data_IF_177264967131
#
_entry.id   IF_177264967131
#
_cell.length_a   1.000
_cell.length_b   1.000
_cell.length_c   1.000
_cell.angle_alpha   90.00
_cell.angle_beta   90.00
_cell.angle_gamma   90.00
#
_symmetry.space_group_name_H-M   'P 1'
#
loop_
_entity.id
_entity.type
_entity.pdbx_description
1 polymer ?
#
# COMPACT_ATOMS: atom_id res chain seq x y z
N UNK A 1 42.92 5.71 -6.34
CA UNK A 1 41.83 5.91 -6.45
C UNK A 1 41.11 4.27 -6.20
N UNK A 2 40.30 4.05 -5.61
CA UNK A 2 39.52 2.74 -5.29
C UNK A 2 38.76 2.83 -6.15
N UNK A 3 39.19 1.72 -7.32
CA UNK A 3 38.10 1.02 -7.72
C UNK A 3 36.93 0.34 -7.16
N UNK A 4 36.28 1.41 -6.36
CA UNK A 4 35.02 0.81 -5.68
C UNK A 4 33.98 0.23 -6.98
N UNK A 5 33.64 -1.05 -7.16
CA UNK A 5 32.74 -1.47 -8.03
C UNK A 5 31.10 -0.55 -7.65
N UNK A 6 30.63 0.09 -8.95
CA UNK A 6 29.78 1.14 -8.46
C UNK A 6 28.32 -0.27 -8.77
N UNK A 7 27.58 0.25 -8.16
CA UNK A 7 26.16 -0.63 -8.03
C UNK A 7 25.29 -0.60 -9.22
N UNK A 8 25.09 -1.52 -9.48
CA UNK A 8 24.24 -2.23 -10.86
C UNK A 8 22.49 -1.37 -10.54
N UNK A 9 22.00 -0.97 -11.86
CA UNK A 9 20.60 -0.50 -11.76
C UNK A 9 19.79 -2.66 -11.55
N UNK A 10 18.73 -1.95 -11.38
CA UNK A 10 17.88 -3.41 -10.63
C UNK A 10 16.60 -2.88 -10.80
N UNK A 11 15.25 -3.72 -10.87
CA UNK A 11 14.09 -4.18 -10.65
C UNK A 11 13.88 -3.98 -9.40
N UNK A 12 12.53 -2.73 -8.39
CA UNK A 12 12.00 -2.75 -7.78
C UNK A 12 10.54 -3.16 -7.40
N UNK A 13 9.78 -3.90 -6.59
CA UNK A 13 8.53 -4.16 -6.88
C UNK A 13 8.04 -3.54 -5.63
N UNK A 14 7.28 -2.46 -5.81
CA UNK A 14 6.54 -1.93 -4.78
C UNK A 14 4.64 -2.85 -4.32
N UNK A 15 4.26 -3.00 -3.49
CA UNK A 15 3.52 -3.35 -3.17
C UNK A 15 2.04 -2.02 -2.31
N UNK A 16 1.37 -1.43 -2.80
CA UNK A 16 -0.12 -0.97 -2.21
C UNK A 16 -1.25 -1.44 -1.66
N UNK A 17 -1.51 -1.74 -1.02
CA UNK A 17 -2.50 -2.25 -1.15
C UNK A 17 -3.90 -2.08 0.61
N UNK A 18 -5.21 -2.33 0.20
CA UNK A 18 -6.06 -1.33 1.09
C UNK A 18 -6.61 -3.29 1.60
N UNK A 19 -6.95 -3.28 2.90
CA UNK A 19 -7.83 -4.33 3.42
C UNK A 19 -8.36 -4.03 5.06
N UNK A 20 -9.25 -4.43 5.16
CA UNK A 20 -10.12 -4.59 6.25
C UNK A 20 -9.80 -5.59 7.46
N UNK A 21 -8.97 -4.98 8.57
CA UNK A 21 -8.19 -5.95 9.39
C UNK A 21 -9.23 -7.26 10.07
N UNK A 22 -10.48 -7.22 10.60
CA UNK A 22 -11.24 -8.10 11.30
C UNK A 22 -11.81 -8.66 10.13
N UNK A 23 -12.48 -9.76 10.87
CA UNK A 23 -13.35 -10.61 10.18
C UNK A 23 -14.82 -10.24 9.25
N UNK A 24 -15.09 -9.17 9.99
CA UNK A 24 -16.49 -8.35 9.06
C UNK A 24 -16.12 -6.85 9.29
N UNK A 25 -16.88 -6.34 8.08
CA UNK A 25 -16.88 -4.91 8.48
C UNK A 25 -17.46 -3.80 9.57
N UNK A 26 -18.21 -5.16 10.35
CA UNK A 26 -18.98 -4.82 11.32
C UNK A 26 -20.29 -4.02 11.39
N UNK A 27 -21.06 -3.77 12.28
CA UNK A 27 -22.64 -3.00 11.40
C UNK A 27 -22.43 -1.81 10.99
N UNK A 28 -21.65 -1.10 10.96
CA UNK A 28 -21.30 0.04 10.15
C UNK A 28 -21.09 0.00 8.58
N UNK A 29 -20.74 -1.44 8.44
CA UNK A 29 -20.32 -2.17 7.29
C UNK A 29 -21.13 -3.00 6.72
N UNK A 30 -22.32 -3.06 7.59
CA UNK A 30 -23.15 -4.20 6.93
C UNK A 30 -22.42 -5.47 7.05
N UNK A 31 -21.85 -5.98 8.06
CA UNK A 31 -21.40 -7.02 7.94
C UNK A 31 -20.57 -7.50 6.80
N UNK A 32 -20.22 -7.01 5.96
CA UNK A 32 -19.02 -7.89 4.74
C UNK A 32 -18.31 -8.21 5.18
N UNK A 33 -17.51 -9.39 4.56
CA UNK A 33 -16.48 -10.39 5.09
C UNK A 33 -15.72 -9.08 4.78
N UNK A 34 -14.61 -9.43 6.07
CA UNK A 34 -13.01 -8.48 5.89
C UNK A 34 -12.32 -9.20 5.74
N UNK A 35 -10.97 -8.94 6.00
CA UNK A 35 -9.83 -9.84 5.69
C UNK A 35 -8.90 -10.26 6.52
N UNK A 36 -9.83 -10.54 7.79
CA UNK A 36 -9.07 -11.36 9.34
C UNK A 36 -8.04 -11.31 9.60
N UNK A 37 -6.85 -9.96 9.36
CA UNK A 37 -5.42 -10.20 9.38
C UNK A 37 -5.11 -8.65 10.29
N UNK A 38 -3.42 -8.97 10.66
CA UNK A 38 -2.65 -7.85 10.83
C UNK A 38 -1.87 -7.16 9.60
N UNK A 39 -1.33 -6.46 9.78
CA UNK A 39 -0.23 -5.83 8.48
C UNK A 39 0.92 -6.53 8.41
N UNK A 40 1.42 -6.89 7.17
CA UNK A 40 1.93 -7.66 6.17
C UNK A 40 3.06 -7.69 5.53
N UNK A 41 3.98 -8.38 5.32
CA UNK A 41 5.08 -8.23 4.10
C UNK A 41 4.68 -9.13 2.91
N UNK A 42 3.62 -10.09 3.42
CA UNK A 42 3.45 -11.44 2.15
C UNK A 42 3.00 -10.58 1.03
N UNK A 43 3.61 -11.57 0.23
CA UNK A 43 3.06 -10.76 -1.32
C UNK A 43 1.38 -11.17 -1.65
N UNK A 44 1.35 -9.88 -2.43
CA UNK A 44 -0.37 -10.08 -2.71
C UNK A 44 -0.62 -10.72 -3.86
N UNK A 45 -1.90 -11.42 -4.00
CA UNK A 45 -1.82 -12.74 -5.18
C UNK A 45 -1.31 -14.07 -5.30
N UNK A 46 -0.77 -14.16 -3.95
CA UNK A 46 -0.17 -15.25 -3.87
C UNK A 46 -0.85 -16.53 -2.83
N UNK A 47 -2.26 -15.77 -2.52
CA UNK A 47 -3.17 -16.72 -1.58
C UNK A 47 -2.87 -16.66 -0.03
N UNK A 48 -1.44 -15.95 0.27
CA UNK A 48 -0.56 -15.99 1.66
C UNK A 48 -1.69 -14.78 2.19
N UNK A 49 -2.00 -13.97 2.02
CA UNK A 49 -2.56 -12.87 2.61
C UNK A 49 -3.78 -12.28 1.81
N UNK A 50 -4.85 -11.97 2.09
CA UNK A 50 -6.01 -10.84 1.37
C UNK A 50 -5.96 -9.73 1.49
N UNK A 51 -6.38 -9.28 0.70
CA UNK A 51 -6.98 -7.31 0.35
C UNK A 51 -8.42 -7.17 -0.05
N UNK A 52 -8.80 -5.98 0.03
CA UNK A 52 -9.37 -5.50 -0.43
C UNK A 52 -9.43 -4.87 -1.84
N UNK A 53 -8.65 -4.13 -1.96
CA UNK A 53 -7.63 -3.87 -3.55
C UNK A 53 -6.23 -4.03 -3.21
N UNK A 54 -5.47 -4.95 -3.79
CA UNK A 54 -4.16 -4.86 -3.92
C UNK A 54 -3.44 -4.34 -5.46
N UNK A 55 -2.39 -3.40 -5.33
CA UNK A 55 -1.64 -3.19 -6.32
C UNK A 55 -0.01 -2.85 -5.94
N UNK A 56 -0.21 -3.98 -7.25
CA UNK A 56 1.70 -4.09 -7.40
C UNK A 56 2.28 -3.45 -8.42
N UNK A 57 2.96 -2.41 -8.23
CA UNK A 57 4.06 -2.06 -9.73
C UNK A 57 5.42 -2.83 -9.95
N UNK A 58 6.08 -2.80 -10.92
CA UNK A 58 7.82 -2.99 -10.82
C UNK A 58 8.23 -2.22 -11.35
N UNK A 59 9.27 -1.29 -10.74
CA UNK A 59 10.22 -0.28 -11.50
C UNK A 59 11.67 -1.34 -11.90
N UNK A 60 11.44 -1.08 -13.35
CA UNK A 60 12.66 -1.58 -13.84
C UNK A 60 13.43 -0.28 -14.10
N UNK A 61 15.21 -0.08 -13.70
CA UNK A 61 15.57 0.93 -13.28
C UNK A 61 16.73 0.90 -14.09
N UNK A 62 16.81 -0.40 -14.95
CA UNK A 62 18.02 -0.52 -16.23
C UNK A 62 17.33 0.26 -17.56
N UNK A 63 16.14 -0.08 -17.80
CA UNK A 63 15.28 0.29 -19.12
C UNK A 63 14.86 1.52 -18.87
N UNK A 64 14.48 1.96 -17.63
CA UNK A 64 13.39 2.84 -17.51
C UNK A 64 11.98 2.17 -17.55
N UNK A 65 11.69 1.02 -17.14
CA UNK A 65 10.19 0.83 -17.46
C UNK A 65 9.46 0.30 -16.29
N UNK A 66 8.16 0.63 -16.39
CA UNK A 66 6.83 0.08 -15.46
C UNK A 66 6.31 -0.82 -15.84
N UNK A 67 5.40 -1.74 -15.24
CA UNK A 67 4.62 -2.43 -15.17
C UNK A 67 3.83 -2.81 -13.77
N UNK A 68 2.62 -2.69 -14.01
CA UNK A 68 1.45 -2.64 -12.90
C UNK A 68 0.43 -4.03 -12.91
N UNK A 69 -0.10 -3.97 -11.93
CA UNK A 69 -1.05 -4.70 -11.68
C UNK A 69 -2.13 -4.72 -10.59
N UNK A 70 -3.14 -4.17 -10.38
CA UNK A 70 -4.20 -4.62 -9.62
C UNK A 70 -5.35 -5.23 -9.60
N UNK A 71 -5.75 -5.89 -8.63
CA UNK A 71 -6.42 -6.47 -7.93
C UNK A 71 -7.34 -6.61 -6.89
N UNK A 72 -8.23 -7.51 -6.89
CA UNK A 72 -8.87 -7.57 -5.25
C UNK A 72 -9.16 -9.19 -4.94
N UNK A 73 -9.12 -9.37 -3.49
CA UNK A 73 -9.21 -11.15 -3.01
C UNK A 73 -10.75 -10.69 -3.56
N UNK A 74 -11.80 -11.88 -3.15
CA UNK A 74 -13.24 -11.96 -3.57
C UNK A 74 -13.67 -11.71 -2.08
N UNK A 75 -15.03 -11.13 -2.28
CA UNK A 75 -15.97 -10.70 -1.50
C UNK A 75 -16.74 -11.17 -1.03
N UNK A 76 -17.82 -11.52 0.10
CA UNK A 76 -19.19 -11.98 0.37
C UNK A 76 -19.70 -11.02 1.59
N UNK A 77 -20.95 -10.31 1.13
CA UNK A 77 -22.26 -10.14 1.49
C UNK A 77 -22.74 -10.83 2.45
N UNK A 78 -22.98 -10.64 3.84
CA UNK A 78 -23.70 -11.24 4.90
C UNK A 78 -25.41 -11.93 4.43
N UNK A 79 -26.02 -11.33 3.54
CA UNK A 79 -26.85 -11.81 2.81
C UNK A 79 -27.05 -13.04 1.81
N UNK A 80 -25.73 -13.10 1.19
CA UNK A 80 -25.61 -14.19 0.18
C UNK A 80 -24.62 -14.90 0.54
N UNK A 81 -24.32 -16.30 0.35
CA UNK A 81 -23.41 -17.46 -0.41
C UNK A 81 -22.65 -16.94 -1.71
N UNK A 82 -23.20 -16.41 -2.30
CA UNK A 82 -22.12 -16.15 -3.50
C UNK A 82 -20.90 -15.20 -3.29
N UNK A 83 -20.11 -15.71 -4.46
CA UNK A 83 -18.26 -15.24 -3.40
C UNK A 83 -18.82 -14.25 -4.82
N UNK A 84 -18.20 -13.06 -4.74
CA UNK A 84 -17.98 -12.12 -5.38
C UNK A 84 -16.34 -12.04 -5.94
N UNK A 85 -16.06 -12.69 -7.36
CA UNK A 85 -14.63 -12.40 -7.91
C UNK A 85 -14.51 -11.40 -8.62
N UNK A 86 -14.10 -10.03 -8.37
CA UNK A 86 -13.76 -9.34 -9.06
C UNK A 86 -12.83 -9.25 -10.70
N UNK A 87 -13.68 -9.86 -11.11
CA UNK A 87 -12.72 -9.84 -12.76
C UNK A 87 -13.44 -9.29 -14.13
N UNK A 88 -12.74 -8.84 -14.95
CA UNK A 88 -13.22 -8.18 -15.89
C UNK A 88 -13.75 -6.98 -15.87
N UNK A 89 -14.88 -6.46 -16.71
CA UNK A 89 -15.77 -5.12 -16.36
C UNK A 89 -15.92 -4.80 -14.34
N UNK A 90 -15.72 -5.56 -13.19
CA UNK A 90 -15.66 -5.66 -12.12
C UNK A 90 -14.73 -5.47 -11.42
N UNK A 91 -13.35 -5.79 -12.08
CA UNK A 91 -11.96 -5.57 -11.61
C UNK A 91 -12.00 -4.02 -11.12
N UNK A 92 -11.16 -4.10 -10.09
CA UNK A 92 -10.47 -2.70 -9.55
C UNK A 92 -9.50 -2.31 -10.94
N UNK A 93 -9.71 -1.08 -10.74
CA UNK A 93 -8.78 -0.04 -11.66
C UNK A 93 -7.73 0.73 -11.25
N UNK A 94 -6.31 1.09 -12.14
CA UNK A 94 -5.80 1.79 -12.06
C UNK A 94 -5.65 2.46 -13.48
N UNK A 95 -4.64 3.75 -12.63
CA UNK A 95 -4.31 4.58 -14.11
C UNK A 95 -2.77 4.93 -12.98
N UNK A 96 -1.66 5.36 -14.41
CA UNK A 96 -0.51 6.18 -14.13
C UNK A 96 -0.61 7.07 -14.67
N UNK A 97 -0.59 8.00 -13.79
CA UNK A 97 -0.40 9.67 -14.25
C UNK A 97 0.59 10.09 -14.42
N UNK A 98 1.96 9.86 -14.35
CA UNK A 98 3.09 10.11 -14.50
C UNK A 98 3.98 9.16 -13.71
N UNK A 99 5.09 8.60 -15.30
CA UNK A 99 6.23 8.08 -14.54
C UNK A 99 7.08 9.21 -15.79
N UNK A 100 8.80 9.14 -15.15
CA UNK A 100 9.27 9.83 -15.50
C UNK A 100 10.65 9.24 -14.77
N UNK A 101 12.15 9.52 -15.88
CA UNK A 101 12.94 9.08 -15.03
C UNK A 101 14.00 10.17 -15.69
N UNK A 102 15.30 10.56 -15.12
CA UNK A 102 16.10 11.58 -15.41
C UNK A 102 17.51 10.79 -15.17
N UNK A 103 19.06 11.13 -15.46
CA UNK A 103 19.64 11.07 -15.63
C UNK A 103 20.57 12.30 -14.91
N UNK A 104 21.31 12.43 -13.30
CA UNK A 104 21.18 13.90 -13.18
C UNK A 104 22.90 13.59 -13.59
N UNK A 105 23.65 12.64 -13.72
CA UNK A 105 25.21 12.54 -13.80
C UNK A 105 25.39 10.90 -13.80
N UNK A 106 26.31 10.53 -14.17
CA UNK A 106 26.68 8.79 -14.34
C UNK A 106 26.59 8.23 -13.50
N UNK A 107 26.52 8.72 -12.34
CA UNK A 107 25.92 7.61 -10.92
C UNK A 107 24.21 8.00 -10.64
N UNK A 108 23.61 8.69 -10.91
CA UNK A 108 22.89 9.28 -10.03
C UNK A 108 21.06 9.24 -11.25
N UNK A 109 20.61 8.27 -10.63
CA UNK A 109 19.24 7.98 -11.52
C UNK A 109 18.20 8.92 -10.96
N UNK A 110 16.55 8.96 -10.76
CA UNK A 110 15.85 9.92 -10.40
C UNK A 110 14.82 9.09 -10.89
N UNK A 111 13.78 8.84 -10.68
CA UNK A 111 12.62 8.17 -11.24
C UNK A 111 11.36 8.98 -10.10
N UNK A 112 10.34 9.61 -10.92
CA UNK A 112 9.00 9.85 -10.06
C UNK A 112 7.89 8.82 -10.49
N UNK A 113 7.25 8.52 -9.94
CA UNK A 113 5.80 7.93 -10.19
C UNK A 113 4.97 8.50 -9.63
N UNK A 114 3.48 8.95 -10.30
CA UNK A 114 2.21 9.31 -9.96
C UNK A 114 1.12 8.40 -10.61
N UNK A 115 0.49 7.68 -9.35
CA UNK A 115 -0.40 6.64 -9.80
C UNK A 115 -1.56 6.82 -9.01
N UNK A 116 -2.86 5.71 -9.24
CA UNK A 116 -3.71 5.49 -8.45
C UNK A 116 -4.45 4.29 -8.75
N UNK A 117 -5.09 3.63 -7.43
CA UNK A 117 -5.98 2.59 -7.94
C UNK A 117 -7.44 2.97 -7.09
N UNK A 118 -8.27 2.29 -7.91
CA UNK A 118 -9.95 2.09 -7.17
C UNK A 118 -10.72 1.07 -7.34
N UNK A 119 -11.53 0.92 -6.41
CA UNK A 119 -12.45 -0.41 -7.29
C UNK A 119 -14.01 0.04 -6.17
N UNK A 120 -15.17 -0.89 -6.54
CA UNK A 120 -16.24 -1.02 -6.08
C UNK A 120 -16.63 -1.94 -5.68
N UNK A 121 -17.35 -1.60 -4.33
CA UNK A 121 -17.93 -3.42 -3.98
C UNK A 121 -19.26 -3.88 -4.25
N UNK A 122 -18.87 -4.97 -5.38
CA UNK A 122 -20.39 -5.71 -6.49
C UNK A 122 -21.14 -6.71 -5.42
N UNK A 123 -20.21 -6.89 -4.40
CA UNK A 123 -21.37 -7.99 -3.80
C UNK A 123 -22.66 -7.03 -3.13
N UNK A 124 -22.70 -6.13 -3.33
CA UNK A 124 -24.08 -5.00 -2.82
C UNK A 124 -25.28 -5.34 -4.00
N UNK A 125 -26.07 -5.83 -3.60
CA UNK A 125 -27.53 -5.62 -4.51
C UNK A 125 -27.44 -4.61 -5.66
N UNK A 126 -27.19 -5.41 -6.58
CA UNK A 126 -27.75 -4.77 -7.71
C UNK A 126 -26.61 -3.92 -8.72
N UNK A 127 -25.46 -4.13 -7.77
CA UNK A 127 -24.45 -3.31 -7.83
C UNK A 127 -23.49 -3.71 -9.31
N UNK A 128 -23.73 -4.97 -9.73
CA UNK A 128 -23.30 -5.94 -10.82
C UNK A 128 -23.78 -4.88 -11.97
N UNK A 129 -25.17 -5.56 -12.07
CA UNK A 129 -25.84 -5.24 -12.68
C UNK A 129 -26.12 -3.32 -13.72
N UNK A 130 -25.88 -2.56 -12.76
CA UNK A 130 -26.04 -1.52 -12.51
C UNK A 130 -24.45 -0.93 -13.35
N UNK A 131 -23.12 -2.05 -12.69
CA UNK A 131 -22.39 -1.40 -13.80
C UNK A 131 -22.00 -1.76 -14.46
N UNK A 132 -22.44 -3.10 -15.46
CA UNK A 132 -22.80 -3.61 -16.49
C UNK A 132 -23.38 -2.55 -17.75
N UNK A 133 -24.57 -2.16 -17.08
CA UNK A 133 -25.95 -1.02 -17.94
C UNK A 133 -25.52 0.27 -18.23
N UNK A 134 -25.22 0.65 -17.04
CA UNK A 134 -24.51 2.01 -17.37
C UNK A 134 -23.25 2.70 -16.96
N UNK A 135 -22.66 1.72 -16.95
CA UNK A 135 -21.00 2.08 -16.29
C UNK A 135 -20.60 2.42 -15.07
N UNK A 136 -21.34 2.30 -14.09
CA UNK A 136 -21.63 3.09 -13.13
C UNK A 136 -22.45 2.08 -11.66
N UNK A 137 -21.96 2.50 -10.92
CA UNK A 137 -22.68 1.99 -9.40
C UNK A 137 -22.60 2.93 -8.04
N UNK A 138 -24.03 2.78 -7.20
CA UNK A 138 -24.01 4.00 -6.21
C UNK A 138 -23.34 3.36 -4.94
N UNK A 139 -22.52 2.22 -5.43
CA UNK A 139 -21.79 1.94 -3.91
C UNK A 139 -20.29 3.06 -4.66
N UNK A 140 -20.11 3.07 -3.60
CA UNK A 140 -19.03 4.22 -3.45
C UNK A 140 -17.72 3.65 -3.80
N UNK A 141 -16.60 3.81 -4.09
CA UNK A 141 -15.58 3.68 -4.77
C UNK A 141 -14.34 3.25 -3.34
N UNK A 142 -13.74 2.93 -2.74
CA UNK A 142 -12.58 2.85 -2.81
C UNK A 142 -11.11 3.12 -3.65
N UNK A 143 -10.61 4.63 -3.08
CA UNK A 143 -9.42 5.27 -4.21
C UNK A 143 -8.19 5.27 -3.33
N UNK A 144 -7.16 5.13 -3.59
CA UNK A 144 -5.97 5.02 -3.24
C UNK A 144 -5.01 5.82 -4.40
N UNK A 145 -4.32 6.86 -3.77
CA UNK A 145 -3.39 7.84 -4.87
C UNK A 145 -2.16 7.82 -4.38
N UNK A 146 -0.82 7.56 -5.22
CA UNK A 146 0.29 7.57 -4.66
C UNK A 146 1.47 8.42 -5.35
N UNK A 147 2.09 9.02 -4.68
CA UNK A 147 3.27 9.90 -5.24
C UNK A 147 4.37 9.00 -5.11
N UNK A 148 5.89 8.67 -5.75
CA UNK A 148 6.69 7.77 -5.06
C UNK A 148 8.06 8.90 -6.22
N UNK A 149 8.86 9.25 -5.51
CA UNK A 149 10.20 9.42 -5.77
C UNK A 149 11.31 8.98 -5.35
N UNK A 150 11.93 8.50 -6.00
CA UNK A 150 13.03 7.59 -5.74
C UNK A 150 14.74 8.39 -6.80
N UNK A 151 15.68 8.14 -5.75
CA UNK A 151 16.97 8.69 -6.12
C UNK A 151 17.76 7.67 -6.01
N UNK A 152 18.42 6.81 -6.82
CA UNK A 152 19.61 6.13 -6.83
C UNK A 152 20.66 6.37 -6.88
N UNK A 153 21.63 6.43 -5.80
CA UNK A 153 23.06 6.84 -5.96
C UNK A 153 23.51 5.31 -5.96
N UNK A 154 24.25 5.58 -7.57
CA UNK A 154 25.28 4.12 -7.66
C UNK A 154 26.68 4.10 -7.09
N UNK A 155 27.35 5.23 -7.14
CA UNK A 155 28.39 5.18 -6.37
C UNK A 155 28.43 5.45 -4.72
N UNK A 156 27.57 6.34 -4.39
CA UNK A 156 27.12 6.01 -2.78
C UNK A 156 26.56 5.00 -2.23
N UNK A 157 26.08 3.83 -2.73
CA UNK A 157 25.37 2.54 -2.79
C UNK A 157 24.30 2.84 -1.91
N UNK A 158 22.99 3.53 -2.23
CA UNK A 158 22.13 3.97 -1.50
C UNK A 158 21.22 4.24 -2.27
N UNK A 159 19.50 3.87 -1.90
CA UNK A 159 18.79 4.68 -2.80
C UNK A 159 17.98 5.81 -1.90
N UNK A 160 17.49 6.64 -2.48
CA UNK A 160 16.52 7.60 -1.74
C UNK A 160 15.48 7.62 -2.28
N UNK A 161 14.27 7.25 -1.55
CA UNK A 161 12.97 7.07 -1.71
C UNK A 161 12.29 8.04 -0.52
N UNK A 162 11.47 8.61 -1.40
CA UNK A 162 10.10 9.41 -0.88
C UNK A 162 8.72 8.81 -1.43
N UNK A 163 7.77 8.77 -0.12
CA UNK A 163 6.65 8.17 -0.97
C UNK A 163 5.55 9.21 0.00
N UNK A 164 4.15 9.58 -0.59
CA UNK A 164 3.01 9.49 0.19
C UNK A 164 1.77 9.41 -0.44
N UNK A 165 1.18 8.77 0.03
CA UNK A 165 0.05 7.98 -0.59
C UNK A 165 -1.39 8.65 0.44
N UNK A 166 -2.33 9.34 -0.52
CA UNK A 166 -3.56 9.63 0.05
C UNK A 166 -4.68 8.93 -0.28
N UNK A 167 -6.05 8.56 0.18
CA UNK A 167 -7.26 8.00 0.49
C UNK A 167 -8.45 8.42 0.79
N UNK A 168 -9.27 7.36 0.42
CA UNK A 168 -10.13 7.70 1.69
C UNK A 168 -10.26 7.23 3.17
N UNK A 169 -9.42 6.69 3.98
CA UNK A 169 -8.66 6.78 5.01
C UNK A 169 -9.87 5.72 5.56
N UNK A 170 -10.33 4.65 4.88
CA UNK A 170 -10.76 3.36 5.03
C UNK A 170 -10.61 2.68 3.76
N UNK A 171 -10.76 1.01 3.94
CA UNK A 171 -9.94 0.60 5.12
C UNK A 171 -8.72 0.53 5.46
N UNK A 172 -8.17 0.29 6.03
CA UNK A 172 -6.61 0.11 6.20
C UNK A 172 -5.59 0.46 5.24
N UNK A 173 -4.74 0.86 5.28
CA UNK A 173 -3.36 0.78 3.69
C UNK A 173 -2.52 0.69 4.33
N UNK A 174 -1.62 -0.57 3.70
CA UNK A 174 -0.12 -0.90 3.71
C UNK A 174 0.71 -0.93 2.31
N UNK A 175 1.76 -0.05 2.58
CA UNK A 175 2.66 -0.18 1.38
C UNK A 175 4.06 -0.85 2.05
N UNK A 176 4.63 -1.52 0.69
CA UNK A 176 6.28 -2.24 0.85
C UNK A 176 6.90 -2.15 -0.16
N UNK A 177 8.46 -1.89 -0.37
CA UNK A 177 9.30 -2.77 -1.43
C UNK A 177 9.63 -3.71 -1.47
N UNK A 178 10.52 -4.49 -2.32
CA UNK A 178 11.16 -5.76 -2.65
C UNK A 178 11.74 -5.42 -3.33
N UNK A 179 13.50 -5.83 -3.28
CA UNK A 179 14.50 -5.63 -4.18
C UNK A 179 14.60 -6.92 -5.14
N UNK A 180 15.50 -7.50 -5.68
CA UNK A 180 15.88 -8.28 -6.74
C UNK A 180 16.03 -9.52 -5.98
N UNK A 181 17.04 -9.58 -4.91
CA UNK A 181 17.22 -10.56 -3.55
C UNK A 181 15.71 -11.22 -2.78
N UNK A 182 14.45 -10.25 -2.94
CA UNK A 182 13.31 -10.66 -2.20
C UNK A 182 13.57 -10.24 -1.29
N UNK A 183 14.44 -9.31 -0.26
CA UNK A 183 14.45 -8.30 0.88
C UNK A 183 12.98 -7.36 0.71
N UNK A 184 12.34 -7.09 1.72
CA UNK A 184 11.38 -6.22 2.09
C UNK A 184 11.79 -5.04 3.33
N UNK A 185 11.05 -3.98 3.02
CA UNK A 185 10.73 -2.97 3.65
C UNK A 185 9.81 -2.36 3.43
N UNK A 186 8.88 -2.01 4.66
CA UNK A 186 7.49 -1.07 5.10
C UNK A 186 7.85 0.21 4.44
N UNK A 187 7.24 0.49 3.43
CA UNK A 187 7.15 1.81 3.79
C UNK A 187 6.50 2.47 4.52
N UNK A 188 5.08 2.10 4.89
CA UNK A 188 4.72 2.58 5.92
C UNK A 188 2.92 1.67 5.83
N UNK A 189 2.21 2.25 6.49
CA UNK A 189 0.74 1.76 7.49
C UNK A 189 -0.63 2.76 7.71
N UNK A 190 -1.34 2.32 7.57
CA UNK A 190 -2.32 3.20 7.36
C UNK A 190 -3.57 2.46 8.39
N UNK A 191 -3.87 2.94 9.45
CA UNK A 191 -5.41 2.34 10.09
C UNK A 191 -6.34 3.15 10.09
N UNK A 192 -7.74 2.93 9.74
CA UNK A 192 -8.61 3.92 8.86
C UNK A 192 -9.01 4.56 9.97
N UNK A 193 -9.40 5.61 9.90
CA UNK A 193 -10.04 7.10 10.17
C UNK A 193 -11.66 6.87 10.89
N UNK A 194 -12.54 6.17 10.33
CA UNK A 194 -13.87 5.95 10.57
C UNK A 194 -14.73 4.86 9.81
N UNK A 195 -15.69 4.25 10.03
CA UNK A 195 -16.53 3.57 9.45
C UNK A 195 -17.07 3.56 7.42
N UNK A 196 -16.96 2.43 7.07
CA UNK A 196 -16.89 2.55 5.29
C UNK A 196 -18.20 3.74 4.68
N UNK A 197 -19.53 3.78 5.08
CA UNK A 197 -20.30 4.58 4.56
C UNK A 197 -20.27 5.90 4.59
N UNK A 198 -19.08 6.29 6.16
CA UNK A 198 -18.96 7.79 5.78
C UNK A 198 -17.15 7.75 5.12
N UNK A 199 -16.65 7.43 5.64
CA UNK A 199 -15.33 7.63 4.61
C UNK A 199 -15.19 7.31 3.11
N UNK A 200 -15.61 6.07 2.66
CA UNK A 200 -15.60 6.17 1.15
C UNK A 200 -16.70 7.13 0.10
N UNK A 201 -17.88 7.44 0.83
CA UNK A 201 -18.74 8.41 0.40
C UNK A 201 -17.65 9.82 0.09
N UNK A 202 -17.04 10.42 0.99
CA UNK A 202 -16.67 11.89 1.28
C UNK A 202 -15.46 11.98 -0.01
N UNK A 203 -14.73 10.79 -0.19
CA UNK A 203 -13.48 11.11 -1.01
C UNK A 203 -12.54 12.45 -0.49
N UNK A 204 -11.88 12.16 0.69
CA UNK A 204 -11.25 12.94 1.21
C UNK A 204 -9.78 13.80 1.15
N UNK A 205 -9.33 12.37 -0.05
CA UNK A 205 -7.78 12.85 -0.06
C UNK A 205 -7.01 12.74 1.24
N UNK A 206 -7.07 11.96 2.08
CA UNK A 206 -7.06 11.97 3.49
C UNK A 206 -5.13 11.49 3.39
N UNK A 207 -4.41 11.76 4.10
CA UNK A 207 -2.99 11.66 4.36
C UNK A 207 -2.90 10.50 4.81
N UNK A 208 -2.23 9.22 4.13
CA UNK A 208 -2.69 7.82 4.71
C UNK A 208 -0.96 7.24 5.21
N UNK A 209 -0.52 7.83 3.98
CA UNK A 209 1.04 6.99 4.48
C UNK A 209 2.44 8.63 4.03
N UNK A 210 3.18 8.92 4.86
CA UNK A 210 4.33 9.76 4.36
C UNK A 210 5.37 9.34 4.94
N UNK A 211 6.53 8.96 3.42
CA UNK A 211 7.32 8.27 4.06
C UNK A 211 9.14 9.16 3.54
N UNK A 212 9.85 8.87 3.71
CA UNK A 212 11.55 9.50 3.83
C UNK A 212 12.24 8.46 4.01
N UNK A 213 13.00 7.53 3.69
CA UNK A 213 14.30 6.51 3.64
C UNK A 213 15.32 6.80 2.96
N UNK A 214 15.88 6.24 3.28
CA UNK A 214 17.49 5.89 2.82
C UNK A 214 17.66 4.44 3.15
N UNK A 215 17.94 3.51 2.24
CA UNK A 215 18.00 2.64 1.94
C UNK A 215 19.18 2.18 1.18
N UNK A 216 20.85 1.61 2.17
CA UNK A 216 21.74 1.27 1.21
C UNK A 216 21.57 -0.15 0.49
N UNK A 217 22.25 0.22 -0.28
CA UNK A 217 22.79 -1.14 -1.55
C UNK A 217 23.93 -1.64 -1.98
N UNK A 218 23.71 -3.13 -2.13
CA UNK A 218 24.85 -3.74 -2.75
C UNK A 218 25.49 -3.31 -3.89
N UNK A 219 26.50 -4.12 -4.67
CA UNK A 219 26.71 -3.67 -6.38
C UNK A 219 25.91 -4.33 -7.17
N UNK A 220 24.93 -5.33 -6.73
CA UNK A 220 24.14 -5.56 -7.46
C UNK A 220 22.66 -5.26 -7.20
N UNK A 221 22.41 -4.05 -6.30
CA UNK A 221 21.35 -2.90 -6.19
C UNK A 221 20.47 -3.86 -5.08
N UNK A 222 21.09 -4.84 -4.38
CA UNK A 222 19.94 -5.04 -3.83
C UNK A 222 19.86 -4.54 -2.56
N UNK A 223 18.63 -4.61 -1.37
CA UNK A 223 18.95 -3.88 -0.08
C UNK A 223 20.21 -4.38 0.84
N UNK A 224 20.77 -3.96 1.84
CA UNK A 224 21.68 -4.49 2.69
C UNK A 224 20.43 -4.12 4.15
N UNK A 225 21.32 -4.79 4.95
CA UNK A 225 20.41 -5.35 6.37
C UNK A 225 20.00 -3.97 7.04
N UNK A 226 20.31 -2.62 6.21
CA UNK A 226 19.78 -1.77 7.21
C UNK A 226 18.80 -0.37 6.32
N UNK A 227 18.50 0.31 7.06
CA UNK A 227 17.37 1.25 6.41
C UNK A 227 17.52 2.45 7.45
N UNK A 228 17.99 4.01 7.15
CA UNK A 228 17.62 5.00 7.80
C UNK A 228 16.31 5.79 6.95
N UNK A 229 16.15 6.16 8.95
CA UNK A 229 14.83 7.07 8.78
C UNK A 229 14.99 8.70 8.30
N UNK A 230 15.03 9.36 7.08
CA UNK A 230 15.16 10.44 6.87
C UNK A 230 14.08 11.57 7.57
N UNK A 231 12.64 11.13 7.24
CA UNK A 231 11.66 11.61 8.19
C UNK A 231 11.79 11.82 9.68
N UNK A 232 12.20 11.28 10.08
CA UNK A 232 12.29 10.99 11.95
C UNK A 232 13.86 12.00 12.07
N UNK A 233 15.04 11.52 10.86
CA UNK A 233 15.97 12.77 10.79
C UNK A 233 15.57 14.19 11.05
N UNK A 234 14.91 14.63 10.30
CA UNK A 234 14.08 16.07 9.82
C UNK A 234 13.35 16.43 11.14
N UNK A 235 12.32 15.71 11.37
CA UNK A 235 11.48 16.25 12.63
C UNK A 235 12.56 16.61 13.93
N UNK A 236 13.83 15.39 13.89
CA UNK A 236 14.53 15.66 15.19
C UNK A 236 15.44 16.73 14.68
N UNK A 237 15.71 17.36 13.97
CA UNK A 237 16.71 17.91 13.48
C UNK A 237 18.17 18.29 13.40
N UNK A 238 18.49 16.04 13.50
CA UNK A 238 19.48 15.90 13.56
C UNK A 238 20.59 15.79 12.48
N UNK A 239 21.74 16.12 12.64
CA UNK A 239 22.82 16.50 11.71
C UNK A 239 22.59 14.93 10.97
N UNK A 240 22.69 13.44 11.16
CA UNK A 240 23.09 12.56 11.34
C UNK A 240 22.09 11.74 10.77
N UNK A 241 22.03 10.96 9.86
CA UNK A 241 20.89 9.88 9.72
C UNK A 241 21.43 8.51 10.88
N UNK A 242 20.54 8.13 11.09
CA UNK A 242 20.95 6.95 11.83
C UNK A 242 19.97 6.06 11.33
N UNK A 243 20.62 4.83 11.01
CA UNK A 243 20.44 3.65 10.26
C UNK A 243 19.97 2.63 11.64
N UNK A 244 19.00 1.85 11.22
CA UNK A 244 18.72 0.44 11.79
C UNK A 244 18.16 -0.44 11.18
N UNK A 245 18.61 -1.74 11.74
CA UNK A 245 17.97 -3.11 11.10
C UNK A 245 16.76 -3.00 10.34
N UNK A 246 16.93 -3.91 9.13
CA UNK A 246 15.49 -3.43 8.54
C UNK A 246 14.52 -4.46 9.65
N UNK A 247 14.54 -5.76 9.96
CA UNK A 247 13.59 -6.50 10.62
C UNK A 247 13.00 -5.46 11.83
N UNK A 248 14.15 -5.14 12.72
CA UNK A 248 14.22 -4.10 13.36
C UNK A 248 12.93 -2.71 13.03
N UNK A 249 13.23 -2.50 11.68
CA UNK A 249 12.08 -1.33 11.11
C UNK A 249 10.73 -2.31 10.76
N UNK A 250 11.02 -3.29 10.07
CA UNK A 250 9.73 -3.99 9.67
C UNK A 250 9.09 -4.09 10.83
N UNK A 251 9.28 -4.73 11.97
CA UNK A 251 8.49 -5.51 13.19
C UNK A 251 8.11 -4.30 13.52
N UNK A 252 8.46 -3.15 13.70
CA UNK A 252 7.55 -1.85 14.00
C UNK A 252 6.04 -1.38 13.82
N UNK A 253 6.22 -2.07 12.16
CA UNK A 253 4.85 -2.29 11.18
C UNK A 253 3.94 -3.00 12.10
N UNK A 254 4.68 -4.65 11.47
CA UNK A 254 3.98 -5.62 12.13
C UNK A 254 3.33 -5.91 13.08
N UNK A 255 3.77 -5.22 14.48
CA UNK A 255 3.45 -5.42 15.68
C UNK A 255 2.16 -4.51 15.83
N UNK A 256 2.05 -3.20 15.24
CA UNK A 256 0.62 -2.28 15.01
C UNK A 256 -0.26 -2.88 15.34
N UNK A 257 -1.46 -2.97 16.32
CA UNK A 257 -2.23 -3.09 16.39
C UNK A 257 -3.65 -2.40 15.39
N UNK A 258 -3.83 -3.50 14.37
CA UNK A 258 -4.87 -2.89 12.84
C UNK A 258 -6.03 -2.13 13.09
N UNK A 259 -6.25 -1.79 14.47
CA UNK A 259 -7.49 -1.54 15.04
C UNK A 259 -7.27 -0.56 15.26
N UNK A 260 -5.85 0.45 16.01
CA UNK A 260 -5.46 1.30 16.71
C UNK A 260 -6.04 2.41 16.56
N UNK A 261 -6.78 3.26 17.86
CA UNK A 261 -7.30 4.51 17.98
C UNK A 261 -8.57 4.99 17.05
N UNK A 262 -8.91 4.27 15.94
CA UNK A 262 -10.49 4.18 15.75
C UNK A 262 -11.17 3.36 15.14
N UNK A 263 -12.41 3.65 15.82
CA UNK A 263 -13.77 2.58 15.45
C UNK A 263 -14.18 1.46 16.37
N UNK A 264 -14.45 1.95 17.63
CA UNK A 264 -15.19 0.67 18.62
C UNK A 264 -16.40 1.73 19.15
N UNK A 265 -16.51 2.89 19.18
CA UNK A 265 -17.65 3.54 19.56
C UNK A 265 -19.25 2.82 19.13
N UNK A 266 -19.26 3.18 17.71
CA UNK A 266 -20.10 2.75 17.50
C UNK A 266 -20.59 1.18 16.78
N UNK A 267 -19.40 0.80 17.24
CA UNK A 267 -19.07 -1.11 16.78
C UNK A 267 -19.77 -1.66 18.38
N UNK A 268 -19.09 -0.53 19.65
CA UNK A 268 -19.46 -1.64 20.72
C UNK A 268 -20.83 -1.94 20.95
N UNK A 269 -21.89 -1.49 20.43
CA UNK A 269 -23.03 -1.78 20.39
C UNK A 269 -23.77 -2.87 19.78
N UNK A 270 -22.88 -3.45 18.75
CA UNK A 270 -22.88 -4.95 18.57
C UNK A 270 -22.25 -6.27 19.50
N UNK A 271 -23.03 -6.44 20.39
CA UNK A 271 -23.31 -7.74 21.48
C UNK A 271 -22.36 -8.53 22.32
N UNK A 272 -22.46 -8.51 23.66
CA UNK A 272 -22.16 -8.94 24.30
C UNK A 272 -21.86 -8.45 25.53
N UNK A 273 -22.28 -9.05 27.17
CA UNK A 273 -22.37 -8.02 27.88
C UNK A 273 -23.66 -7.23 28.59
N UNK A 274 -24.80 -6.68 28.05
CA UNK A 274 -26.05 -6.69 28.20
C UNK A 274 -27.24 -7.84 28.86
N UNK A 275 -26.99 -9.03 28.26
CA UNK A 275 -28.29 -9.66 29.15
C UNK A 275 -27.38 -11.34 29.35
N UNK A 276 -26.43 -11.25 30.32
CA UNK A 276 -26.18 -12.27 31.83
C UNK A 276 -25.18 -11.70 32.46
#
# INVERSE_FOLDING_TARGET
MLNGAISSLAAYKFNIRSFHPERTFGWSGMMFEGDNRGFSLQSSGTGAVTSRIWHIFQLNTHNSSYAQTTRSDPSRAPWSDEVEDYQGELAPRHELREFSSTTQNSYVKHYAVTGNYWGVNHAMPLSKELQRTVGTSYVPRLDVKYQIKIDIDRLNHHIDLVVYITGDGFPNCEAFIVDPSGQKIFIGVHVRKGAAPITLALNLDYPMIVCALRIPIDVHGNFMETVGDELARRASHSRTLRYQNINSWNHKFLAMNPNDRRCMVVENFSLEGCFN
#
